data_IF_310326218329
#
_entry.id   IF_310326218329
#
_cell.length_a   1.000
_cell.length_b   1.000
_cell.length_c   1.000
_cell.angle_alpha   90.00
_cell.angle_beta   90.00
_cell.angle_gamma   90.00
#
_symmetry.space_group_name_H-M   'P 1'
#
loop_
_entity.id
_entity.type
_entity.pdbx_description
1 polymer ?
#
# COMPACT_ATOMS: atom_id res chain seq x y z
N UNK A 1 14.00 11.98 12.20
CA UNK A 1 13.92 12.93 12.05
C UNK A 1 15.50 13.94 12.07
N UNK A 2 16.25 12.77 11.36
CA UNK A 2 18.01 13.61 10.86
C UNK A 2 17.60 13.23 9.32
N UNK A 3 16.74 13.76 8.76
CA UNK A 3 16.93 13.92 7.44
C UNK A 3 17.56 12.76 6.52
N UNK A 4 18.04 12.03 7.25
CA UNK A 4 19.54 10.81 6.76
C UNK A 4 18.56 9.69 5.36
N UNK A 5 17.61 9.44 5.84
CA UNK A 5 16.77 8.40 5.20
C UNK A 5 16.51 9.14 3.54
N UNK A 6 16.72 10.43 3.68
CA UNK A 6 16.10 10.69 2.21
C UNK A 6 17.82 10.72 1.16
N UNK A 7 18.59 11.02 2.13
CA UNK A 7 20.04 10.70 1.51
C UNK A 7 20.33 9.56 1.32
N UNK A 8 20.12 8.42 1.63
CA UNK A 8 20.17 6.83 1.35
C UNK A 8 20.39 6.70 -0.39
N UNK A 9 21.34 6.10 -0.75
CA UNK A 9 21.01 5.86 -2.32
C UNK A 9 20.24 5.15 -2.70
N UNK A 10 19.61 4.17 -1.86
CA UNK A 10 18.53 3.40 -2.71
C UNK A 10 17.10 4.63 -2.95
N UNK A 11 16.95 5.15 -1.75
CA UNK A 11 15.94 6.61 -1.83
C UNK A 11 16.15 7.47 -2.89
N UNK A 12 17.11 8.11 -3.35
CA UNK A 12 17.90 8.85 -4.58
C UNK A 12 17.39 7.82 -5.50
N UNK A 13 17.51 6.62 -5.40
CA UNK A 13 17.52 6.05 -6.58
C UNK A 13 15.80 5.54 -7.24
N UNK A 14 14.98 5.64 -5.96
CA UNK A 14 13.98 5.44 -5.95
C UNK A 14 13.07 6.82 -6.75
N UNK A 15 13.18 7.85 -6.08
CA UNK A 15 12.74 8.70 -6.67
C UNK A 15 13.32 9.18 -7.91
N UNK A 16 14.71 9.11 -8.51
CA UNK A 16 14.96 9.24 -9.45
C UNK A 16 13.87 8.43 -10.95
N UNK A 17 13.62 7.10 -10.66
CA UNK A 17 13.04 6.14 -11.10
C UNK A 17 11.40 6.95 -11.20
N UNK A 18 11.17 7.05 -10.34
CA UNK A 18 9.63 7.83 -10.12
C UNK A 18 9.49 8.89 -10.47
N UNK A 19 10.47 9.71 -10.59
CA UNK A 19 10.28 10.93 -11.59
C UNK A 19 9.90 10.91 -12.74
N UNK A 20 10.61 10.18 -13.77
CA UNK A 20 10.04 9.58 -15.31
C UNK A 20 9.33 8.86 -15.10
N UNK A 21 8.33 7.62 -14.15
CA UNK A 21 7.22 6.92 -14.01
C UNK A 21 6.01 7.22 -12.55
N UNK A 22 5.88 6.04 -12.18
CA UNK A 22 5.20 6.45 -11.35
C UNK A 22 5.44 6.11 -9.62
N UNK A 23 5.38 6.52 -8.51
CA UNK A 23 5.79 5.83 -7.59
C UNK A 23 4.57 5.49 -6.53
N UNK A 24 4.86 4.03 -6.25
CA UNK A 24 4.16 3.12 -5.39
C UNK A 24 4.51 2.84 -4.11
N UNK A 25 3.61 3.23 -2.96
CA UNK A 25 4.02 2.71 -2.11
C UNK A 25 3.14 1.41 -1.10
N UNK A 26 3.48 0.45 -0.46
CA UNK A 26 2.41 -0.27 -0.05
C UNK A 26 3.19 -0.91 1.28
N UNK A 27 2.19 -0.56 2.05
CA UNK A 27 2.32 -0.32 3.65
C UNK A 27 1.31 -0.72 4.87
N UNK A 28 1.38 -1.28 5.90
CA UNK A 28 0.62 -1.27 7.03
C UNK A 28 0.15 0.07 7.64
N UNK A 29 -1.32 0.57 6.95
CA UNK A 29 -1.46 1.87 7.37
C UNK A 29 -2.43 1.70 9.24
N UNK A 30 -1.30 1.96 10.18
CA UNK A 30 -1.92 2.08 11.68
C UNK A 30 -0.58 2.49 12.10
N UNK A 31 -0.73 3.09 13.57
CA UNK A 31 -0.03 3.35 14.75
C UNK A 31 0.72 2.03 15.58
N UNK A 32 0.53 1.01 14.96
CA UNK A 32 0.77 -0.32 15.42
C UNK A 32 2.05 -0.40 16.03
N UNK A 33 2.83 0.07 14.62
CA UNK A 33 4.60 -0.21 14.95
C UNK A 33 4.98 -1.35 15.17
N UNK A 34 4.53 -2.55 14.32
CA UNK A 34 5.00 -3.49 14.74
C UNK A 34 5.08 -4.27 13.24
N UNK A 35 4.58 -4.04 11.90
CA UNK A 35 4.93 -4.25 10.46
C UNK A 35 5.28 -2.84 9.88
N UNK A 36 4.46 -1.82 10.47
CA UNK A 36 5.19 -0.37 9.59
C UNK A 36 5.09 0.74 10.54
N UNK A 37 5.36 1.65 10.48
CA UNK A 37 4.86 3.03 11.00
C UNK A 37 4.27 4.04 10.06
N UNK A 38 3.05 4.28 9.96
CA UNK A 38 2.16 5.53 9.19
C UNK A 38 3.00 6.64 8.98
N UNK A 39 3.77 7.22 10.09
CA UNK A 39 5.29 8.56 9.73
C UNK A 39 6.31 7.99 8.39
N UNK A 40 6.35 6.85 8.81
CA UNK A 40 7.25 5.95 7.56
C UNK A 40 6.61 6.26 6.34
N UNK A 41 5.35 5.92 6.43
CA UNK A 41 4.45 6.27 4.73
C UNK A 41 4.65 7.95 4.62
N UNK A 42 4.08 8.59 5.57
CA UNK A 42 4.39 10.02 5.47
C UNK A 42 5.55 10.59 4.61
N UNK A 43 6.41 10.22 5.49
CA UNK A 43 7.94 10.60 5.50
C UNK A 43 8.78 10.16 3.53
N UNK A 44 8.08 8.90 2.88
CA UNK A 44 8.06 8.79 1.36
C UNK A 44 7.63 9.53 0.66
N UNK A 45 6.33 9.97 1.17
CA UNK A 45 5.24 11.12 0.28
C UNK A 45 5.97 12.27 0.75
N UNK A 46 6.74 12.23 1.41
CA UNK A 46 7.22 13.81 1.55
C UNK A 46 8.36 14.14 0.93
N UNK A 47 9.16 13.47 0.71
CA UNK A 47 10.67 12.84 0.19
C UNK A 47 9.85 13.04 -1.65
N UNK A 48 8.20 12.15 -1.72
CA UNK A 48 8.51 12.27 -3.48
C UNK A 48 7.67 13.49 -3.38
N UNK A 49 6.99 14.23 -2.58
CA UNK A 49 6.60 15.60 -2.94
C UNK A 49 7.85 16.58 -3.21
N UNK A 50 8.93 16.86 -2.32
CA UNK A 50 10.10 17.40 -2.31
C UNK A 50 11.23 16.70 -3.27
N UNK A 51 10.82 15.65 -4.16
CA UNK A 51 11.31 15.61 -5.41
C UNK A 51 10.64 15.68 -6.36
N UNK A 52 9.77 16.52 -6.56
CA UNK A 52 8.78 17.02 -7.85
C UNK A 52 7.89 15.62 -8.39
N UNK A 53 7.70 14.43 -7.23
CA UNK A 53 7.29 13.44 -8.34
C UNK A 53 5.97 13.47 -8.41
N UNK A 54 5.16 13.19 -9.78
CA UNK A 54 3.75 14.24 -10.41
C UNK A 54 2.35 13.01 -9.65
N UNK A 55 2.99 11.49 -9.70
CA UNK A 55 2.50 9.88 -9.51
C UNK A 55 2.87 9.56 -8.76
N UNK A 56 2.09 9.52 -7.12
CA UNK A 56 2.09 8.46 -6.01
C UNK A 56 0.85 8.51 -5.98
N UNK A 57 1.15 6.67 -5.85
CA UNK A 57 0.18 6.36 -5.37
C UNK A 57 -0.09 5.44 -4.13
N UNK A 58 -0.91 5.38 -2.99
CA UNK A 58 -0.55 4.47 -2.00
C UNK A 58 -2.01 3.38 -1.94
N UNK A 59 -1.19 2.18 -1.84
CA UNK A 59 -2.08 0.61 -1.66
C UNK A 59 -1.83 0.88 -0.12
N UNK A 60 -3.09 0.76 0.58
CA UNK A 60 -3.08 0.97 1.75
C UNK A 60 -3.59 -0.57 2.64
N UNK A 61 -2.93 -1.10 3.27
CA UNK A 61 -2.82 -2.47 3.84
C UNK A 61 -3.32 -1.89 5.26
N UNK A 62 -4.65 -2.65 5.76
CA UNK A 62 -5.69 -2.70 7.62
C UNK A 62 -4.79 -3.44 8.04
N UNK A 63 -4.81 -3.34 9.01
CA UNK A 63 -4.21 -3.33 10.45
C UNK A 63 -5.36 -4.24 11.22
N UNK A 64 -5.96 -4.21 12.23
CA UNK A 64 -7.13 -4.58 12.87
C UNK A 64 -6.55 -5.30 13.43
N UNK A 65 -5.24 -5.91 14.17
CA UNK A 65 -4.61 -7.03 14.89
C UNK A 65 -3.92 -6.09 15.52
N UNK A 66 -2.46 -5.33 15.34
CA UNK A 66 -1.81 -4.96 16.34
C UNK A 66 -2.64 -3.32 16.90
N UNK A 67 -3.17 -3.14 16.03
CA UNK A 67 -4.62 -2.32 16.59
C UNK A 67 -5.55 -2.37 16.45
N UNK A 68 -7.01 -2.18 17.40
CA UNK A 68 -8.43 -1.78 17.22
C UNK A 68 -9.10 -2.54 16.30
N UNK A 69 -9.61 -3.89 15.90
CA UNK A 69 -10.21 -4.39 14.92
C UNK A 69 -11.16 -3.48 13.91
N UNK A 70 -11.35 -2.40 14.45
CA UNK A 70 -12.18 -1.19 13.56
C UNK A 70 -11.76 0.22 14.13
N UNK A 71 -10.65 0.45 12.92
CA UNK A 71 -9.94 1.55 13.05
C UNK A 71 -9.88 2.43 12.30
N UNK A 72 -9.41 1.69 11.13
CA UNK A 72 -8.35 1.86 9.52
C UNK A 72 -9.33 3.09 9.08
N UNK A 73 -10.69 3.71 9.76
CA UNK A 73 -10.89 4.97 8.44
C UNK A 73 -10.88 5.98 9.43
N UNK A 74 -10.09 5.96 10.66
CA UNK A 74 -9.23 6.95 11.23
C UNK A 74 -7.97 7.24 10.89
N UNK A 75 -7.16 6.32 10.52
CA UNK A 75 -5.63 6.12 9.86
C UNK A 75 -6.07 7.12 8.81
N UNK A 76 -6.68 6.03 7.68
CA UNK A 76 -6.98 6.75 6.20
C UNK A 76 -7.07 8.20 6.12
N UNK A 77 -8.40 8.31 6.95
CA UNK A 77 -8.70 9.91 7.04
C UNK A 77 -7.32 10.97 7.27
N UNK A 78 -6.72 10.44 8.32
CA UNK A 78 -5.36 11.01 8.49
C UNK A 78 -4.47 11.11 7.55
N UNK A 79 -4.25 10.14 6.50
CA UNK A 79 -3.16 9.85 5.42
C UNK A 79 -3.50 10.55 4.47
N UNK A 80 -4.96 10.57 4.17
CA UNK A 80 -5.54 11.42 3.00
C UNK A 80 -5.38 12.96 3.07
N UNK A 81 -5.29 13.53 4.58
CA UNK A 81 -5.49 14.66 5.05
C UNK A 81 -4.08 15.62 4.90
N UNK A 82 -3.22 14.51 4.99
CA UNK A 82 -1.63 14.73 5.26
C UNK A 82 -1.25 14.90 3.92
N UNK A 83 -1.77 13.73 2.65
CA UNK A 83 -1.58 14.04 1.24
C UNK A 83 -1.89 14.87 0.81
N UNK A 84 -3.46 15.66 0.90
CA UNK A 84 -3.94 16.48 0.49
C UNK A 84 -3.42 18.13 0.81
N UNK A 85 -2.64 18.36 2.37
CA UNK A 85 -1.92 19.53 2.68
C UNK A 85 -0.45 19.40 1.32
N UNK A 86 0.18 18.29 0.96
CA UNK A 86 1.12 18.77 0.45
C UNK A 86 0.81 18.34 -1.02
N UNK A 87 -0.40 17.78 -1.71
CA UNK A 87 -1.25 18.38 -2.79
C UNK A 87 -0.07 16.97 -3.50
N UNK A 88 0.01 15.93 -2.70
CA UNK A 88 0.89 14.42 -3.20
C UNK A 88 0.60 13.47 -2.14
N UNK A 89 0.05 12.86 -3.95
CA UNK A 89 -0.16 11.03 -3.69
C UNK A 89 -1.72 11.12 -3.66
N UNK A 90 -2.38 9.56 -3.95
CA UNK A 90 -3.68 9.10 -3.60
C UNK A 90 -3.87 7.77 -3.01
N UNK A 91 -4.68 7.31 -2.20
CA UNK A 91 -4.98 5.91 -2.12
C UNK A 91 -5.67 5.54 -3.47
N UNK A 92 -4.88 4.37 -4.22
CA UNK A 92 -5.29 3.76 -5.42
C UNK A 92 -5.93 2.41 -5.06
N UNK A 93 -5.59 1.70 -3.45
CA UNK A 93 -6.18 0.34 -3.27
C UNK A 93 -6.13 -0.11 -1.88
N UNK A 94 -7.26 -1.23 -1.56
CA UNK A 94 -7.19 -0.79 -0.12
C UNK A 94 -7.21 -2.21 0.19
N UNK A 95 -6.80 -2.88 1.25
CA UNK A 95 -6.95 -4.27 1.62
C UNK A 95 -6.44 -4.60 2.61
N UNK A 96 -7.57 -5.48 3.57
CA UNK A 96 -7.05 -6.24 5.00
C UNK A 96 -5.73 -6.81 4.48
N UNK A 97 -4.56 -6.73 5.93
CA UNK A 97 -3.60 -7.87 6.06
C UNK A 97 -3.73 -9.12 5.71
N UNK A 98 -4.94 -9.43 6.32
CA UNK A 98 -5.30 -11.44 5.80
C UNK A 98 -4.75 -11.47 4.09
N UNK A 99 -4.95 -10.44 3.18
CA UNK A 99 -5.19 -10.62 2.01
C UNK A 99 -3.31 -10.41 1.71
N UNK A 100 -3.00 -9.31 1.52
CA UNK A 100 -2.05 -8.60 1.29
C UNK A 100 -0.47 -8.92 2.04
N UNK A 101 -0.69 -9.42 3.24
CA UNK A 101 0.40 -9.38 4.43
C UNK A 101 0.19 -11.16 5.06
N UNK A 102 -0.22 -12.03 3.87
CA UNK A 102 0.23 -13.66 4.21
C UNK A 102 1.42 -13.58 4.42
N UNK A 103 1.67 -15.01 5.12
CA UNK A 103 3.22 -15.47 4.95
C UNK A 103 3.03 -17.20 5.35
N UNK A 104 1.90 -17.90 4.84
CA UNK A 104 1.78 -18.77 5.19
C UNK A 104 1.32 -19.70 3.97
N UNK A 105 1.99 -19.34 2.51
CA UNK A 105 1.76 -19.63 1.10
C UNK A 105 0.32 -20.04 1.01
N UNK A 106 -0.43 -18.89 1.34
CA UNK A 106 -2.02 -18.88 1.24
C UNK A 106 -2.17 -18.00 -0.49
N UNK A 107 -1.42 -18.35 -1.50
CA UNK A 107 -1.25 -17.49 -2.84
C UNK A 107 -2.58 -17.35 -3.11
N UNK A 108 -3.93 -18.19 -3.21
CA UNK A 108 -5.10 -17.83 -2.92
C UNK A 108 -5.88 -16.26 -2.39
N UNK A 109 -5.02 -15.41 -1.32
CA UNK A 109 -5.20 -14.28 -0.79
C UNK A 109 -4.27 -13.66 -1.40
N UNK A 110 -2.92 -13.90 -1.50
CA UNK A 110 -2.22 -12.83 -2.13
C UNK A 110 -2.52 -12.39 -3.60
N UNK A 111 -2.91 -13.17 -4.79
CA UNK A 111 -3.48 -13.13 -5.74
C UNK A 111 -4.52 -11.78 -5.65
N UNK A 112 -5.84 -12.45 -4.70
CA UNK A 112 -6.55 -11.04 -4.81
C UNK A 112 -6.21 -9.69 -4.60
N UNK A 113 -5.26 -9.39 -3.52
CA UNK A 113 -3.93 -8.33 -2.91
C UNK A 113 -3.60 -8.17 -4.41
N UNK A 114 -2.87 -8.46 -4.96
CA UNK A 114 -2.21 -8.52 -6.02
C UNK A 114 -2.94 -7.82 -7.82
N UNK A 115 -3.90 -9.14 -7.48
CA UNK A 115 -5.17 -8.94 -8.63
C UNK A 115 -5.52 -7.21 -8.81
N UNK A 116 -6.08 -6.57 -7.70
CA UNK A 116 -6.34 -5.02 -6.84
C UNK A 116 -5.35 -4.29 -7.73
N UNK A 117 -3.75 -4.20 -6.68
CA UNK A 117 -2.76 -3.32 -7.30
C UNK A 117 -2.44 -3.19 -8.74
N UNK A 118 -2.23 -4.52 -9.46
CA UNK A 118 -1.61 -4.57 -10.74
C UNK A 118 -3.03 -4.68 -12.28
N UNK A 119 -3.62 -5.76 -11.44
CA UNK A 119 -4.64 -5.89 -12.73
C UNK A 119 -6.01 -4.51 -12.68
N UNK A 120 -5.58 -3.71 -11.24
CA UNK A 120 -7.32 -2.97 -11.37
C UNK A 120 -8.62 -4.17 -10.47
N UNK A 121 -8.32 -5.15 -10.52
CA UNK A 121 -9.52 -6.14 -10.42
C UNK A 121 -9.74 -6.22 -8.58
N UNK A 122 -10.90 -6.40 -8.53
CA UNK A 122 -11.36 -6.30 -7.08
C UNK A 122 -12.83 -5.79 -6.94
N UNK A 123 -13.14 -5.77 -5.32
CA UNK A 123 -13.76 -4.71 -4.86
C UNK A 123 -13.71 -3.68 -5.39
N UNK A 124 -15.15 -2.29 -5.82
CA UNK A 124 -14.85 -0.90 -5.77
C UNK A 124 -15.55 -0.32 -5.05
N UNK A 125 -15.21 1.15 -4.64
CA UNK A 125 -15.38 1.99 -3.65
C UNK A 125 -15.10 3.57 -4.34
N UNK A 126 -15.84 4.52 -3.97
CA UNK A 126 -15.39 5.81 -4.66
C UNK A 126 -14.09 6.24 -3.67
N UNK A 127 -14.18 6.01 -2.59
CA UNK A 127 -13.25 6.17 -1.27
C UNK A 127 -12.44 5.07 -0.37
N UNK A 128 -11.46 5.05 0.09
CA UNK A 128 -10.78 4.33 0.99
C UNK A 128 -11.79 4.19 1.88
N UNK A 129 -12.18 5.13 2.62
CA UNK A 129 -13.36 5.13 4.00
C UNK A 129 -14.51 4.56 3.22
N UNK A 130 -15.40 4.44 2.32
CA UNK A 130 -16.34 3.41 1.53
C UNK A 130 -15.94 2.16 1.81
N UNK A 131 -15.00 1.56 1.57
CA UNK A 131 -14.40 0.49 1.05
C UNK A 131 -14.22 -0.04 2.80
N UNK A 132 -13.98 0.67 3.83
CA UNK A 132 -13.77 -0.05 5.03
C UNK A 132 -15.37 -0.23 5.63
N UNK A 133 -16.49 0.73 5.03
CA UNK A 133 -17.68 1.02 5.57
C UNK A 133 -18.09 -0.08 5.64
N UNK A 134 -17.83 -0.70 3.64
CA UNK A 134 -19.15 -1.92 3.20
C UNK A 134 -18.34 -2.91 3.66
N UNK A 135 -17.20 -3.04 4.30
CA UNK A 135 -17.08 -4.15 4.78
C UNK A 135 -17.04 -4.37 6.20
N UNK A 136 -17.53 -3.41 7.39
CA UNK A 136 -18.17 -3.26 8.52
C UNK A 136 -19.26 -3.38 8.65
N UNK A 137 -20.27 -3.10 7.14
CA UNK A 137 -22.06 -3.15 7.21
C UNK A 137 -22.24 -5.12 7.01
N UNK A 138 -20.88 -5.50 6.15
CA UNK A 138 -20.79 -7.05 6.45
C UNK A 138 -20.06 -7.66 7.60
N UNK A 139 -20.02 -6.96 8.85
CA UNK A 139 -19.23 -7.80 10.08
C UNK A 139 -18.15 -8.05 9.83
N UNK A 140 -17.34 -7.93 8.56
CA UNK A 140 -15.50 -7.71 8.36
C UNK A 140 -14.88 -6.74 9.24
N UNK A 141 -14.34 -7.13 9.99
CA UNK A 141 -13.12 -6.04 10.34
C UNK A 141 -11.78 -5.87 9.43
N UNK A 142 -11.19 -4.89 10.01
CA UNK A 142 -9.85 -4.35 9.08
C UNK A 142 -9.03 -4.87 8.64
N UNK A 143 -8.74 -6.20 9.29
CA UNK A 143 -7.70 -7.46 8.87
C UNK A 143 -8.54 -7.92 7.49
N UNK A 144 -9.92 -7.97 7.43
CA UNK A 144 -10.50 -8.79 6.54
C UNK A 144 -11.33 -8.05 5.44
N UNK A 145 -10.55 -6.44 5.28
CA UNK A 145 -11.49 -5.65 4.50
C UNK A 145 -10.65 -6.72 2.41
N UNK A 146 -11.82 -6.83 1.76
CA UNK A 146 -11.55 -7.32 0.57
C UNK A 146 -10.69 -6.36 -0.17
N UNK A 147 -9.89 -7.05 -1.16
CA UNK A 147 -8.90 -5.85 -2.02
C UNK A 147 -9.72 -4.96 -2.85
N UNK A 148 -9.80 -4.31 -2.53
CA UNK A 148 -10.35 -3.11 -2.96
C UNK A 148 -9.93 -1.90 -3.91
N UNK A 149 -10.36 -1.40 -5.16
CA UNK A 149 -10.00 -0.45 -6.16
C UNK A 149 -10.55 0.83 -6.15
N UNK A 150 -10.20 1.60 -5.92
CA UNK A 150 -10.43 3.27 -5.60
C UNK A 150 -10.03 3.67 -6.28
N UNK A 151 -8.61 3.67 -6.97
CA UNK A 151 -8.30 4.99 -8.27
C UNK A 151 -7.50 3.69 -9.06
N UNK A 152 -8.25 3.61 -10.65
CA UNK A 152 -7.92 2.45 -11.65
C UNK A 152 -6.80 2.86 -12.11
N UNK A 153 -6.55 4.17 -11.97
CA UNK A 153 -5.16 4.74 -12.60
C UNK A 153 -3.93 4.53 -11.66
N UNK A 154 -4.20 4.02 -10.56
CA UNK A 154 -2.80 3.74 -9.56
C UNK A 154 -2.51 2.34 -9.55
N UNK A 155 -2.48 1.58 -10.50
CA UNK A 155 -2.35 -0.07 -11.11
C UNK A 155 -0.98 0.33 -11.35
N UNK A 156 0.02 -0.95 -10.77
CA UNK A 156 1.66 -0.70 -11.01
C UNK A 156 1.73 -1.46 -12.29
N UNK A 157 2.43 -0.85 -13.02
CA UNK A 157 3.01 -0.74 -14.38
C UNK A 157 4.67 -1.02 -14.33
N UNK A 158 4.96 -2.05 -15.59
CA UNK A 158 6.21 -2.15 -15.98
C UNK A 158 7.38 -0.74 -16.07
N UNK A 159 7.82 -1.09 -15.04
CA UNK A 159 8.88 0.30 -15.39
C UNK A 159 8.95 1.26 -13.62
N UNK A 160 7.52 1.23 -12.91
CA UNK A 160 7.55 1.91 -11.74
C UNK A 160 8.25 1.91 -10.34
N UNK A 161 8.68 2.60 -9.75
CA UNK A 161 8.93 2.32 -8.57
C UNK A 161 8.39 1.92 -7.80
N UNK A 162 8.37 0.63 -7.02
CA UNK A 162 7.65 0.09 -5.76
C UNK A 162 8.40 0.46 -4.13
N UNK A 163 7.76 0.90 -3.90
CA UNK A 163 8.65 0.99 -1.94
C UNK A 163 7.71 0.02 -1.00
N UNK A 164 8.14 -1.14 -0.34
CA UNK A 164 7.08 -1.77 0.73
C UNK A 164 7.86 -0.98 1.65
N UNK A 165 6.92 -0.36 2.75
CA UNK A 165 6.60 0.78 3.68
C UNK A 165 7.30 -0.52 4.99
N UNK A 166 6.56 -1.73 5.06
CA UNK A 166 6.87 -2.47 6.34
C UNK A 166 8.57 -2.76 6.52
N UNK A 167 8.91 -2.26 7.99
CA UNK A 167 10.73 -2.60 7.89
C UNK A 167 10.06 -3.40 8.51
N UNK A 168 9.60 -4.62 9.21
CA UNK A 168 9.06 -6.10 9.27
C UNK A 168 8.86 -7.10 7.81
N UNK A 169 9.70 -8.02 7.53
CA UNK A 169 9.60 -8.47 6.29
C UNK A 169 8.99 -9.59 6.51
N UNK A 170 8.61 -10.35 6.79
CA UNK A 170 7.97 -11.70 6.99
C UNK A 170 6.79 -11.66 6.36
N UNK A 171 5.88 -10.77 6.55
CA UNK A 171 4.47 -10.40 5.89
C UNK A 171 4.23 -9.81 4.63
N UNK A 172 5.78 -9.02 4.45
CA UNK A 172 6.29 -8.35 2.74
C UNK A 172 6.57 -9.13 1.96
N UNK A 173 6.95 -10.49 2.19
CA UNK A 173 7.87 -11.37 1.23
C UNK A 173 6.98 -11.91 0.24
N UNK A 174 5.85 -12.74 0.45
CA UNK A 174 5.18 -13.36 -0.31
C UNK A 174 4.36 -12.03 -1.72
N UNK A 175 3.91 -11.29 -0.92
CA UNK A 175 3.21 -9.81 -2.55
C UNK A 175 4.38 -9.63 -2.92
N UNK A 176 5.95 -9.16 -2.79
CA UNK A 176 6.94 -8.90 -3.12
C UNK A 176 7.58 -9.47 -4.05
N UNK A 177 7.48 -11.55 -3.96
CA UNK A 177 7.85 -12.00 -5.01
C UNK A 177 6.80 -12.80 -5.77
N UNK A 178 5.24 -12.21 -5.75
CA UNK A 178 4.53 -12.08 -6.83
C UNK A 178 4.51 -10.54 -7.89
N UNK A 179 5.25 -9.87 -7.11
CA UNK A 179 5.44 -8.69 -8.04
C UNK A 179 7.01 -8.78 -8.90
N UNK A 180 7.62 -9.29 -8.34
CA UNK A 180 9.08 -9.11 -8.76
C UNK A 180 9.79 -10.40 -9.12
N UNK A 181 9.68 -11.63 -9.19
CA UNK A 181 9.98 -12.93 -9.40
C UNK A 181 9.95 -13.26 -10.61
N UNK A 182 10.80 -13.29 -11.61
CA UNK A 182 10.39 -13.63 -12.76
C UNK A 182 9.95 -15.30 -13.37
N UNK A 183 10.28 -15.97 -12.24
CA UNK A 183 9.90 -17.44 -12.09
C UNK A 183 8.84 -17.97 -11.32
N UNK A 184 8.36 -16.79 -10.88
CA UNK A 184 7.21 -17.08 -9.59
C UNK A 184 6.16 -18.10 -10.05
N UNK A 185 6.03 -18.98 -9.58
CA UNK A 185 4.77 -20.09 -9.36
C UNK A 185 2.89 -19.92 -8.85
N UNK A 186 3.42 -19.14 -7.73
CA UNK A 186 2.07 -19.39 -6.91
C UNK A 186 0.74 -18.83 -7.14
N UNK A 187 0.40 -17.89 -8.53
CA UNK A 187 -0.26 -17.96 -9.41
C UNK A 187 -0.12 -17.47 -10.60
N UNK A 188 -1.20 -17.41 -11.45
CA UNK A 188 -0.85 -16.86 -12.46
C UNK A 188 -1.16 -15.35 -13.12
N UNK A 189 0.36 -14.80 -13.15
CA UNK A 189 0.28 -13.32 -13.24
C UNK A 189 0.40 -12.98 -15.25
N UNK A 190 -0.48 -11.89 -15.58
CA UNK A 190 -0.29 -11.09 -16.73
C UNK A 190 1.18 -10.82 -17.15
#
# INVERSE_FOLDING_TARGET
ESGEFYNRPVMKELYKVAKEQSLHLIGLVSDGNVHCSLDHIKAVIKGAHDNGIEHVYVHALLDGRDVAPQCAQGYLKDLEAYMAELNCGKIATVSGRYYAMDRDNRWDRVELAYNAIVNGQGETAASACEAVQQSYDKDAADEFVLPTVIDGEGTIKNGDAVIFCNFRPDRGRELTKALVLPDFDGFKRK
#
